data_IF_691229976642
#
_entry.id   IF_691229976642
#
_cell.length_a   1.000
_cell.length_b   1.000
_cell.length_c   1.000
_cell.angle_alpha   90.00
_cell.angle_beta   90.00
_cell.angle_gamma   90.00
#
_symmetry.space_group_name_H-M   'P 1'
#
loop_
_entity.id
_entity.type
_entity.pdbx_description
1 polymer ?
#
# COMPACT_ATOMS: atom_id res chain seq x y z
N UNK A 1 52.77 -28.39 -75.97
CA UNK A 1 52.00 -28.05 -74.97
C UNK A 1 52.56 -27.56 -73.42
N UNK A 2 52.14 -26.54 -73.44
CA UNK A 2 51.44 -25.95 -72.85
C UNK A 2 50.55 -26.80 -71.80
N UNK A 3 50.21 -26.53 -70.35
CA UNK A 3 49.26 -25.30 -69.70
C UNK A 3 50.13 -24.92 -68.56
N UNK A 4 50.04 -23.35 -68.63
CA UNK A 4 49.99 -22.56 -67.46
C UNK A 4 49.57 -23.11 -66.45
N UNK A 5 49.73 -23.13 -65.08
CA UNK A 5 48.26 -23.08 -63.74
C UNK A 5 49.02 -22.07 -62.79
N UNK A 6 48.62 -20.68 -63.20
CA UNK A 6 48.40 -19.83 -62.69
C UNK A 6 48.05 -19.10 -61.20
N UNK A 7 49.18 -18.86 -60.23
CA UNK A 7 48.73 -19.27 -58.42
C UNK A 7 47.78 -17.66 -58.58
N UNK A 8 46.89 -17.75 -58.54
CA UNK A 8 45.81 -16.50 -57.80
C UNK A 8 45.89 -16.15 -56.34
N UNK A 9 46.78 -15.66 -55.84
CA UNK A 9 47.06 -15.29 -54.36
C UNK A 9 45.37 -14.30 -54.57
N UNK A 10 44.29 -14.72 -53.51
CA UNK A 10 43.19 -14.03 -53.35
C UNK A 10 43.02 -13.94 -51.46
N UNK A 11 44.30 -12.20 -51.85
CA UNK A 11 44.41 -11.78 -50.59
C UNK A 11 42.56 -11.43 -49.82
N UNK A 12 41.90 -12.23 -48.76
CA UNK A 12 40.70 -12.27 -48.46
C UNK A 12 40.89 -11.86 -47.10
N UNK A 13 40.42 -9.95 -46.88
CA UNK A 13 40.14 -9.44 -46.08
C UNK A 13 39.52 -9.26 -45.46
N UNK A 14 39.56 -10.36 -44.13
CA UNK A 14 38.75 -10.79 -43.25
C UNK A 14 38.49 -9.54 -42.36
N UNK A 15 37.67 -8.38 -42.56
CA UNK A 15 37.24 -7.59 -41.90
C UNK A 15 36.39 -8.13 -40.58
N UNK A 16 37.30 -8.28 -39.52
CA UNK A 16 36.56 -8.25 -38.64
C UNK A 16 35.84 -6.97 -37.81
N UNK A 17 34.86 -7.13 -38.27
CA UNK A 17 33.48 -6.42 -37.82
C UNK A 17 33.49 -7.10 -36.15
N UNK A 18 34.36 -6.94 -34.85
CA UNK A 18 34.43 -6.94 -33.79
C UNK A 18 33.07 -6.46 -33.61
N UNK A 19 31.83 -6.98 -33.24
CA UNK A 19 30.58 -6.01 -32.91
C UNK A 19 31.24 -5.81 -31.15
N UNK A 20 31.65 -4.91 -30.97
CA UNK A 20 31.91 -4.03 -29.36
C UNK A 20 30.57 -4.18 -29.41
N UNK A 21 29.86 -5.35 -28.43
CA UNK A 21 28.84 -4.85 -27.57
C UNK A 21 29.39 -4.03 -26.91
N UNK A 22 28.64 -2.72 -26.94
CA UNK A 22 28.78 -1.69 -25.54
C UNK A 22 28.37 -2.29 -24.46
N UNK A 23 29.71 -2.16 -23.68
CA UNK A 23 29.20 -2.70 -22.17
C UNK A 23 28.54 -1.68 -21.71
N UNK A 24 27.34 -2.09 -21.28
CA UNK A 24 26.00 -1.10 -20.42
C UNK A 24 26.78 -0.55 -19.65
N UNK A 25 26.53 0.96 -19.24
CA UNK A 25 26.96 2.12 -18.38
C UNK A 25 26.31 1.72 -17.27
N UNK A 26 27.23 1.91 -16.46
CA UNK A 26 26.90 1.46 -15.06
C UNK A 26 27.20 2.59 -13.77
N UNK A 27 26.01 2.21 -13.08
CA UNK A 27 26.03 3.42 -12.04
C UNK A 27 26.56 1.99 -10.75
N UNK A 28 27.04 2.53 -9.43
CA UNK A 28 27.16 1.84 -8.18
C UNK A 28 26.63 2.39 -7.15
N UNK A 29 25.92 1.78 -6.15
CA UNK A 29 25.13 2.89 -5.21
C UNK A 29 26.42 3.37 -3.86
N UNK A 30 26.14 4.15 -2.94
CA UNK A 30 26.88 4.50 -2.27
C UNK A 30 26.84 3.37 -1.53
N UNK A 31 26.83 2.29 -0.75
CA UNK A 31 26.92 1.03 0.03
C UNK A 31 27.46 -0.31 -0.66
N UNK A 32 28.14 0.46 -2.14
CA UNK A 32 28.68 -0.74 -2.85
C UNK A 32 27.27 -2.08 -3.45
N UNK A 33 26.25 -1.75 -2.53
CA UNK A 33 25.63 -3.33 -2.87
C UNK A 33 25.34 -3.80 -4.06
N UNK A 34 24.63 -2.29 -4.80
CA UNK A 34 23.51 -2.63 -5.51
C UNK A 34 24.88 -1.90 -6.94
N UNK A 35 24.86 -2.68 -8.32
CA UNK A 35 25.26 -2.23 -9.12
C UNK A 35 24.42 -2.37 -10.20
N UNK A 36 24.25 -1.05 -10.83
CA UNK A 36 22.97 -1.00 -12.08
C UNK A 36 23.02 -1.04 -13.27
N UNK A 37 23.14 -1.43 -14.24
CA UNK A 37 23.25 -1.10 -15.58
C UNK A 37 22.52 -0.56 -16.48
N UNK A 38 22.26 0.00 -17.29
CA UNK A 38 21.41 0.32 -18.35
C UNK A 38 21.86 1.65 -18.67
N UNK A 39 20.74 2.21 -19.70
CA UNK A 39 21.40 3.16 -20.69
C UNK A 39 20.94 4.72 -20.44
N UNK A 40 20.22 5.03 -19.36
CA UNK A 40 19.84 6.52 -18.81
C UNK A 40 20.21 6.81 -17.50
N UNK A 41 21.10 7.54 -17.14
CA UNK A 41 21.99 7.94 -15.97
C UNK A 41 21.05 8.56 -15.10
N UNK A 42 20.06 9.10 -15.23
CA UNK A 42 19.10 10.11 -14.61
C UNK A 42 18.48 8.72 -13.72
N UNK A 43 17.50 7.58 -14.68
CA UNK A 43 16.64 6.47 -14.49
C UNK A 43 17.92 5.44 -13.19
N UNK A 44 19.09 5.74 -13.63
CA UNK A 44 19.96 4.63 -12.87
C UNK A 44 20.59 5.35 -11.45
N UNK A 45 20.31 6.62 -11.23
CA UNK A 45 20.42 6.86 -10.05
C UNK A 45 19.30 7.24 -9.53
N UNK A 46 18.06 7.09 -9.67
CA UNK A 46 16.58 6.99 -9.53
C UNK A 46 16.65 5.74 -8.85
N UNK A 47 16.93 4.75 -9.58
CA UNK A 47 17.25 3.58 -8.96
C UNK A 47 18.09 2.95 -7.84
N UNK A 48 19.38 3.38 -7.64
CA UNK A 48 20.44 3.30 -6.62
C UNK A 48 19.85 4.34 -5.73
N UNK A 49 18.74 5.22 -5.60
CA UNK A 49 18.39 6.11 -4.36
C UNK A 49 17.17 5.41 -3.99
N UNK A 50 16.38 4.40 -4.64
CA UNK A 50 15.20 4.06 -4.30
C UNK A 50 15.83 2.35 -3.74
N UNK A 51 16.51 1.55 -4.24
CA UNK A 51 17.57 0.30 -3.48
C UNK A 51 18.13 1.03 -1.71
N UNK A 52 18.99 1.96 -2.29
CA UNK A 52 19.44 2.05 -0.40
C UNK A 52 18.26 2.81 0.08
N UNK A 53 17.25 3.35 -0.13
CA UNK A 53 15.94 3.70 0.76
C UNK A 53 15.68 2.48 1.15
N UNK A 54 14.89 1.34 0.29
CA UNK A 54 14.13 0.20 0.74
C UNK A 54 14.85 -0.44 1.80
N UNK A 55 16.41 -0.37 1.74
CA UNK A 55 17.40 -1.52 2.04
C UNK A 55 17.32 -0.60 3.67
N UNK A 56 17.70 0.77 3.76
CA UNK A 56 17.90 1.67 4.91
C UNK A 56 16.67 0.89 5.54
N UNK A 57 15.21 1.51 5.41
CA UNK A 57 14.39 1.17 6.24
C UNK A 57 13.92 -0.42 6.61
N UNK A 58 13.90 -1.18 5.66
CA UNK A 58 14.28 -2.36 6.19
C UNK A 58 15.37 -2.84 6.95
N UNK A 59 16.33 -2.19 7.51
CA UNK A 59 17.48 -2.33 8.30
C UNK A 59 16.98 -1.91 9.82
N UNK A 60 16.73 -0.87 9.59
CA UNK A 60 15.99 -0.16 10.83
C UNK A 60 14.69 -0.59 11.51
N UNK A 61 14.01 -1.02 10.58
CA UNK A 61 12.76 -2.20 10.95
C UNK A 61 13.21 -3.60 11.67
N UNK A 62 14.46 -4.25 11.04
CA UNK A 62 15.36 -5.01 11.84
C UNK A 62 16.25 -4.88 12.66
N UNK A 63 16.31 -3.81 13.15
CA UNK A 63 17.20 -3.11 13.72
C UNK A 63 19.05 -3.37 13.77
N UNK A 64 19.14 -3.50 12.20
CA UNK A 64 20.54 -4.08 12.21
C UNK A 64 21.18 -2.99 11.49
N UNK A 65 22.67 -3.40 11.58
CA UNK A 65 23.79 -2.49 10.79
C UNK A 65 23.64 -3.25 9.71
N UNK A 66 24.38 -2.24 8.39
CA UNK A 66 24.41 -2.04 6.86
C UNK A 66 26.24 -3.73 7.34
N UNK A 67 25.54 -4.88 6.57
CA UNK A 67 26.52 -6.09 6.77
C UNK A 67 26.40 -7.08 5.21
N UNK A 68 25.95 -6.91 4.05
CA UNK A 68 25.89 -7.29 3.35
C UNK A 68 27.03 -7.70 3.09
N UNK A 69 26.62 -9.04 2.29
CA UNK A 69 28.32 -9.61 1.67
C UNK A 69 27.60 -9.89 -0.03
N UNK A 70 26.43 -10.48 0.00
CA UNK A 70 26.19 -10.99 -1.86
C UNK A 70 25.76 -9.51 -2.65
N UNK A 71 26.95 -8.89 -4.01
CA UNK A 71 26.11 -7.71 -4.60
C UNK A 71 24.72 -8.21 -5.12
N UNK A 72 24.21 -7.24 -5.42
CA UNK A 72 22.70 -7.26 -6.19
C UNK A 72 22.95 -6.41 -7.51
N UNK A 73 22.64 -6.98 -8.98
CA UNK A 73 23.10 -6.21 -9.89
C UNK A 73 21.37 -6.27 -10.35
N UNK A 74 21.58 -5.12 -11.18
CA UNK A 74 20.07 -4.24 -11.28
C UNK A 74 20.34 -4.22 -12.71
N UNK A 75 19.75 -4.67 -13.76
CA UNK A 75 19.79 -4.95 -14.77
C UNK A 75 18.11 -3.65 -15.83
N UNK A 76 18.54 -3.08 -16.18
CA UNK A 76 17.60 -1.77 -16.93
C UNK A 76 17.63 -2.25 -18.04
N UNK A 77 16.45 -2.93 -18.19
CA UNK A 77 16.09 -3.25 -19.95
C UNK A 77 15.12 -2.54 -20.71
N UNK A 78 15.51 -1.90 -21.65
CA UNK A 78 13.77 -1.33 -22.58
C UNK A 78 13.20 -1.96 -22.57
N UNK A 79 11.83 -1.84 -23.01
CA UNK A 79 10.98 -2.62 -23.90
C UNK A 79 10.74 -2.63 -24.83
N UNK A 80 10.61 -4.15 -25.50
CA UNK A 80 11.11 -4.25 -26.85
C UNK A 80 9.92 -4.88 -27.51
N UNK A 81 9.64 -3.99 -28.38
CA UNK A 81 8.69 -4.04 -29.06
C UNK A 81 7.91 -5.41 -30.20
N UNK A 82 9.16 -6.51 -30.27
CA UNK A 82 9.28 -7.15 -31.11
C UNK A 82 9.41 -8.96 -30.28
N UNK A 83 9.47 -9.01 -29.23
CA UNK A 83 10.36 -9.59 -28.31
C UNK A 83 8.82 -10.43 -27.49
N UNK A 84 8.37 -11.55 -27.23
CA UNK A 84 7.38 -12.20 -26.11
C UNK A 84 7.18 -11.46 -24.73
N UNK A 85 6.20 -11.08 -23.81
CA UNK A 85 5.94 -10.71 -22.97
C UNK A 85 7.19 -10.66 -22.10
N UNK A 86 7.89 -10.03 -21.65
CA UNK A 86 9.34 -10.08 -20.88
C UNK A 86 8.79 -9.98 -19.46
N UNK A 87 8.74 -10.27 -18.05
CA UNK A 87 7.82 -9.97 -17.11
C UNK A 87 8.48 -8.40 -16.55
N UNK A 88 7.65 -7.56 -15.92
CA UNK A 88 8.02 -6.28 -16.06
C UNK A 88 10.13 -6.16 -14.79
N UNK A 89 9.36 -7.53 -14.46
CA UNK A 89 10.99 -8.24 -13.06
C UNK A 89 10.83 -9.02 -12.64
N UNK A 90 12.02 -9.48 -13.35
CA UNK A 90 12.49 -11.26 -12.97
C UNK A 90 14.10 -10.65 -11.95
N UNK A 91 13.87 -11.77 -11.29
CA UNK A 91 15.05 -11.88 -9.95
C UNK A 91 15.59 -13.68 -10.25
N UNK A 92 16.81 -13.59 -10.60
CA UNK A 92 17.76 -14.28 -10.81
C UNK A 92 18.86 -14.64 -9.14
N UNK A 93 18.66 -15.98 -9.44
CA UNK A 93 19.79 -16.17 -8.06
C UNK A 93 20.58 -16.78 -9.00
N UNK A 94 21.96 -16.80 -8.80
CA UNK A 94 23.08 -17.70 -9.25
C UNK A 94 24.45 -17.93 -8.82
N UNK A 95 24.81 -18.91 -9.08
CA UNK A 95 26.31 -18.89 -8.28
C UNK A 95 27.24 -18.98 -9.38
N UNK A 96 28.40 -17.90 -8.93
CA UNK A 96 29.47 -17.84 -10.32
C UNK A 96 30.40 -18.61 -9.44
N UNK A 97 31.67 -18.18 -10.68
CA UNK A 97 32.75 -18.77 -10.02
C UNK A 97 33.43 -18.02 -8.89
N UNK A 98 33.04 -16.80 -8.49
CA UNK A 98 33.26 -15.81 -7.97
C UNK A 98 31.87 -15.69 -6.43
N UNK A 99 31.35 -16.33 -6.28
CA UNK A 99 30.45 -16.64 -4.94
C UNK A 99 29.08 -16.47 -6.01
N UNK A 100 27.76 -16.12 -4.71
CA UNK A 100 26.57 -16.14 -4.99
C UNK A 100 26.40 -14.91 -5.51
N UNK A 101 25.89 -14.37 -6.45
CA UNK A 101 25.31 -12.96 -7.26
C UNK A 101 23.71 -13.38 -7.34
N UNK A 102 23.16 -12.04 -7.20
CA UNK A 102 21.57 -11.74 -6.99
C UNK A 102 21.17 -10.70 -8.29
N UNK A 103 21.04 -11.20 -9.24
CA UNK A 103 20.68 -10.37 -10.23
C UNK A 103 18.84 -10.09 -10.85
N UNK A 104 18.66 -8.75 -10.80
CA UNK A 104 17.63 -8.27 -11.17
C UNK A 104 17.36 -7.36 -12.31
N UNK A 105 16.30 -8.08 -13.31
CA UNK A 105 16.28 -7.54 -14.38
C UNK A 105 15.03 -6.60 -14.69
N UNK A 106 14.68 -5.79 -14.75
CA UNK A 106 13.62 -4.58 -14.97
C UNK A 106 13.59 -4.29 -16.22
N UNK A 107 12.31 -4.35 -16.56
CA UNK A 107 11.92 -3.97 -17.61
C UNK A 107 11.27 -2.31 -17.64
N UNK A 108 12.29 -1.55 -18.41
CA UNK A 108 11.77 -0.53 -18.48
C UNK A 108 10.70 -0.01 -19.13
N UNK A 109 9.20 0.11 -19.35
CA UNK A 109 8.33 0.14 -19.86
C UNK A 109 7.89 2.45 -19.68
N UNK A 110 7.15 2.78 -20.18
CA UNK A 110 6.57 4.30 -20.40
C UNK A 110 5.69 4.40 -19.19
N UNK A 111 5.10 3.16 -18.18
CA UNK A 111 4.50 3.77 -17.01
C UNK A 111 5.48 2.49 -16.01
N UNK A 112 6.82 3.54 -15.77
CA UNK A 112 7.56 2.00 -14.82
C UNK A 112 6.43 2.72 -13.30
N UNK A 113 6.21 1.43 -12.87
CA UNK A 113 5.44 1.40 -11.84
C UNK A 113 6.79 1.08 -10.89
N UNK A 114 6.80 2.05 -9.70
CA UNK A 114 8.00 2.55 -8.69
C UNK A 114 7.50 1.73 -7.63
N UNK A 115 6.33 1.09 -7.52
CA UNK A 115 5.81 -0.04 -6.07
C UNK A 115 6.61 -1.28 -6.56
N UNK A 116 6.11 -1.58 -7.90
CA UNK A 116 6.67 -3.21 -8.19
C UNK A 116 8.08 -3.15 -8.00
N UNK A 117 8.85 -2.18 -8.62
CA UNK A 117 10.33 -1.97 -8.67
C UNK A 117 10.57 -2.18 -7.11
N UNK A 118 9.79 -1.26 -6.14
CA UNK A 118 10.29 -1.30 -4.46
C UNK A 118 10.20 -2.68 -3.89
N UNK A 119 8.84 -3.35 -4.49
CA UNK A 119 9.19 -4.65 -4.29
C UNK A 119 10.05 -5.66 -4.27
N UNK A 120 10.25 -5.64 -5.44
CA UNK A 120 11.35 -6.43 -6.19
C UNK A 120 12.89 -6.31 -5.97
N UNK A 121 13.38 -5.21 -4.98
CA UNK A 121 13.90 -4.46 -4.68
C UNK A 121 13.86 -4.95 -3.15
N UNK A 122 13.36 -4.81 -2.81
CA UNK A 122 12.83 -5.85 -1.15
C UNK A 122 12.86 -7.12 -1.55
N UNK A 123 12.53 -7.85 -2.42
CA UNK A 123 12.61 -9.23 -2.41
C UNK A 123 14.03 -9.69 -2.56
N UNK A 124 14.82 -9.02 -3.45
CA UNK A 124 16.14 -9.24 -3.51
C UNK A 124 17.01 -9.29 -2.49
N UNK A 125 16.92 -8.20 -1.59
CA UNK A 125 17.55 -7.92 -0.53
C UNK A 125 16.97 -9.03 1.03
N UNK A 126 15.72 -8.99 0.74
CA UNK A 126 15.36 -10.39 1.52
C UNK A 126 16.12 -11.62 1.59
N UNK A 127 16.44 -11.91 -0.16
CA UNK A 127 17.28 -13.35 -0.37
C UNK A 127 18.32 -12.55 0.10
N UNK A 128 19.16 -11.52 -0.05
CA UNK A 128 20.69 -11.82 0.20
C UNK A 128 20.74 -12.35 1.80
N UNK A 129 19.51 -11.43 2.87
CA UNK A 129 19.89 -11.47 4.27
C UNK A 129 19.63 -13.54 4.57
N UNK A 130 18.76 -13.95 3.83
CA UNK A 130 18.52 -15.06 4.06
C UNK A 130 19.94 -15.83 3.41
N UNK A 131 20.32 -15.63 2.47
CA UNK A 131 21.69 -16.97 2.37
C UNK A 131 22.79 -16.06 2.26
N UNK A 132 22.59 -14.88 3.07
CA UNK A 132 24.37 -14.31 3.21
C UNK A 132 25.18 -15.24 3.77
N UNK A 133 24.94 -15.64 5.02
CA UNK A 133 25.93 -17.37 5.41
C UNK A 133 26.03 -18.54 4.67
N UNK A 134 25.32 -18.37 4.16
CA UNK A 134 25.67 -19.68 2.95
C UNK A 134 26.23 -19.58 1.51
N UNK A 135 27.75 -19.11 1.67
CA UNK A 135 28.86 -19.70 0.64
C UNK A 135 28.53 -20.54 -0.71
N UNK A 136 28.00 -21.78 -0.19
CA UNK A 136 28.10 -22.67 -1.41
C UNK A 136 26.98 -23.42 -1.47
N UNK A 137 25.94 -23.14 -2.22
CA UNK A 137 24.42 -23.45 -2.59
C UNK A 137 25.02 -24.41 -3.95
N UNK A 138 24.36 -26.17 -3.86
CA UNK A 138 24.40 -26.40 -4.88
C UNK A 138 24.18 -26.23 -6.19
N UNK A 139 24.55 -25.83 -7.34
CA UNK A 139 23.95 -25.92 -8.68
C UNK A 139 22.55 -26.39 -8.84
N UNK A 140 21.66 -25.69 -9.11
CA UNK A 140 20.46 -26.14 -9.68
C UNK A 140 19.45 -26.20 -8.51
N UNK A 141 19.96 -25.71 -7.08
CA UNK A 141 19.36 -25.60 -5.99
C UNK A 141 17.71 -24.62 -6.32
N UNK A 142 16.90 -24.61 -5.77
CA UNK A 142 15.60 -23.73 -5.73
C UNK A 142 15.77 -23.17 -4.84
N UNK A 143 15.35 -21.88 -4.72
CA UNK A 143 15.52 -20.84 -3.99
C UNK A 143 14.30 -20.69 -3.22
N UNK A 144 14.04 -20.57 -1.79
CA UNK A 144 12.95 -20.38 -0.87
C UNK A 144 12.74 -19.07 -1.02
N UNK A 145 11.35 -18.71 -2.11
CA UNK A 145 11.44 -17.13 -1.85
C UNK A 145 10.55 -16.62 -0.91
N UNK A 146 11.31 -15.45 -0.15
CA UNK A 146 10.28 -14.72 1.08
C UNK A 146 8.63 -14.50 0.44
N UNK A 147 8.00 -14.56 1.71
CA UNK A 147 6.45 -14.87 1.65
C UNK A 147 6.30 -13.40 1.29
N UNK A 148 5.10 -13.36 0.59
CA UNK A 148 4.38 -12.02 -0.21
C UNK A 148 3.73 -11.27 1.22
N UNK A 149 2.92 -11.67 1.87
CA UNK A 149 2.93 -11.28 3.18
C UNK A 149 3.80 -9.79 4.08
N UNK A 150 5.52 -10.75 3.96
CA UNK A 150 6.52 -10.12 4.75
C UNK A 150 7.12 -9.02 3.76
N UNK A 151 6.85 -8.63 2.29
CA UNK A 151 7.06 -8.18 1.26
C UNK A 151 6.24 -6.98 1.44
N UNK A 152 4.71 -7.49 1.01
CA UNK A 152 3.71 -6.51 1.70
C UNK A 152 3.75 -5.72 2.54
N UNK A 153 3.77 -6.32 4.18
CA UNK A 153 4.10 -5.96 5.22
C UNK A 153 5.02 -4.98 5.72
N UNK A 154 6.14 -5.15 5.38
CA UNK A 154 7.43 -4.12 5.48
C UNK A 154 7.03 -2.77 4.44
N UNK A 155 7.19 -3.48 3.40
CA UNK A 155 6.82 -2.36 2.56
C UNK A 155 5.55 -0.96 2.75
N UNK A 156 4.41 -1.43 3.66
CA UNK A 156 3.66 -0.73 4.35
C UNK A 156 3.93 0.04 5.77
N UNK A 157 5.26 -0.51 6.40
CA UNK A 157 5.73 -0.02 7.59
C UNK A 157 6.55 0.86 6.86
N UNK A 158 7.46 1.33 5.47
CA UNK A 158 7.94 2.17 5.21
C UNK A 158 7.42 3.54 5.89
N UNK A 159 8.75 4.47 6.51
CA UNK A 159 8.16 6.17 6.85
C UNK A 159 7.49 6.42 5.76
N UNK A 160 6.64 7.43 5.82
CA UNK A 160 6.00 8.38 4.87
C UNK A 160 4.84 7.86 4.33
N UNK A 161 4.48 6.57 4.43
CA UNK A 161 3.72 5.66 3.58
C UNK A 161 1.95 6.34 4.30
N UNK A 162 1.57 6.17 3.40
CA UNK A 162 0.16 6.28 3.60
C UNK A 162 -0.78 5.20 3.89
N UNK A 163 -1.84 4.78 4.72
CA UNK A 163 -1.98 3.56 5.62
C UNK A 163 -3.56 3.57 5.43
N UNK A 164 -3.91 4.62 5.42
CA UNK A 164 -5.25 4.53 5.31
C UNK A 164 -6.04 3.70 4.69
N UNK A 165 -6.18 3.27 3.18
CA UNK A 165 -6.83 2.56 2.30
C UNK A 165 -6.40 1.17 3.33
N UNK A 166 -5.53 0.87 3.94
CA UNK A 166 -5.23 -0.43 4.58
C UNK A 166 -5.58 -0.54 5.54
N UNK A 167 -6.28 0.55 6.41
CA UNK A 167 -6.70 0.42 7.59
C UNK A 167 -8.36 0.42 7.49
N UNK A 168 -8.57 1.34 6.55
CA UNK A 168 -10.10 1.60 5.92
C UNK A 168 -10.44 0.09 5.19
N UNK A 169 -9.62 -0.87 4.65
CA UNK A 169 -9.80 -2.25 4.12
C UNK A 169 -10.07 -3.41 5.05
N UNK A 170 -9.48 -3.28 6.25
CA UNK A 170 -9.54 -3.86 7.56
C UNK A 170 -10.79 -3.53 8.21
N UNK A 171 -11.20 -2.54 8.07
CA UNK A 171 -12.54 -2.03 8.98
C UNK A 171 -14.02 -2.65 8.17
N UNK A 172 -13.65 -2.58 7.08
CA UNK A 172 -14.90 -3.36 6.06
C UNK A 172 -15.13 -4.63 6.40
N UNK A 173 -14.15 -5.63 7.22
CA UNK A 173 -14.35 -6.62 7.47
C UNK A 173 -14.91 -7.16 8.90
N UNK A 174 -15.92 -7.64 9.14
CA UNK A 174 -16.38 -8.21 10.42
C UNK A 174 -16.09 -8.92 11.15
N UNK A 175 -15.68 -9.65 10.15
CA UNK A 175 -14.64 -11.14 11.29
C UNK A 175 -13.09 -11.28 10.19
N UNK A 176 -12.21 -11.19 10.80
CA UNK A 176 -10.78 -11.27 10.54
C UNK A 176 -11.00 -12.80 9.90
N UNK A 177 -10.02 -12.70 8.89
CA UNK A 177 -9.54 -13.60 8.29
C UNK A 177 -8.48 -15.01 9.23
N UNK A 178 -8.92 -16.17 9.20
CA UNK A 178 -8.17 -16.86 10.41
C UNK A 178 -6.05 -16.97 9.83
N UNK A 179 -5.44 -16.51 10.99
CA UNK A 179 -4.17 -16.56 10.44
C UNK A 179 -3.40 -17.51 9.66
N UNK A 180 -4.00 -18.91 10.32
CA UNK A 180 -3.07 -20.26 9.41
C UNK A 180 -3.76 -19.90 7.85
N UNK A 181 -5.10 -19.62 7.28
CA UNK A 181 -6.22 -19.28 6.71
C UNK A 181 -5.20 -18.12 5.69
N UNK A 182 -5.30 -17.39 6.02
CA UNK A 182 -4.09 -15.78 5.82
C UNK A 182 -2.30 -16.06 5.35
N UNK A 183 -1.98 -17.14 5.87
CA UNK A 183 -0.92 -17.62 5.40
C UNK A 183 -0.57 -18.21 4.38
N UNK A 184 -1.61 -18.90 3.83
CA UNK A 184 -1.77 -19.97 2.98
C UNK A 184 -2.55 -19.47 1.50
N UNK A 185 -2.73 -18.22 1.53
CA UNK A 185 -3.26 -17.38 0.84
C UNK A 185 -2.19 -16.62 -0.23
N UNK A 186 -2.97 -17.00 -1.40
CA UNK A 186 -1.91 -16.33 -2.62
C UNK A 186 -2.04 -15.31 -3.28
N UNK A 187 -1.78 -14.08 -3.33
CA UNK A 187 -2.05 -12.87 -3.68
C UNK A 187 -2.14 -12.95 -5.14
N UNK A 188 -1.58 -13.67 -6.09
CA UNK A 188 -1.63 -13.88 -7.59
C UNK A 188 -2.89 -14.10 -7.73
N UNK A 189 -3.97 -14.46 -7.19
CA UNK A 189 -4.85 -15.20 -7.28
C UNK A 189 -6.13 -14.05 -7.07
N UNK A 190 -5.44 -13.44 -6.28
CA UNK A 190 -6.79 -12.74 -5.53
C UNK A 190 -7.38 -11.25 -6.60
N UNK A 191 -9.00 -10.57 -6.30
CA UNK A 191 -8.67 -9.50 -7.59
C UNK A 191 -7.70 -8.22 -6.82
N UNK A 192 -8.66 -7.19 -7.34
CA UNK A 192 -8.12 -5.70 -7.31
C UNK A 192 -8.39 -5.70 -5.28
N UNK A 193 -9.40 -5.96 -4.62
CA UNK A 193 -9.87 -5.35 -3.29
C UNK A 193 -9.43 -6.82 -2.60
N UNK A 194 -9.19 -7.86 -2.89
CA UNK A 194 -8.87 -9.34 -2.21
C UNK A 194 -7.40 -9.33 -2.14
N UNK A 195 -6.49 -8.32 -3.19
CA UNK A 195 -5.20 -8.20 -2.70
C UNK A 195 -5.06 -6.57 -1.89
N UNK A 196 -5.80 -5.63 -2.29
CA UNK A 196 -5.56 -4.98 -0.68
C UNK A 196 -5.93 -4.95 0.67
N UNK A 197 -6.94 -5.85 0.34
CA UNK A 197 -6.92 -6.46 1.90
C UNK A 197 -6.04 -7.76 2.45
N UNK A 198 -5.27 -8.41 1.46
CA UNK A 198 -4.19 -9.08 2.00
C UNK A 198 -2.95 -8.18 1.87
N UNK A 199 -2.70 -7.05 1.46
CA UNK A 199 -1.69 -6.02 2.05
C UNK A 199 -1.97 -5.39 3.93
N UNK A 200 -3.08 -5.50 4.05
CA UNK A 200 -3.85 -4.59 5.19
C UNK A 200 -3.53 -6.06 6.28
N UNK A 201 -3.97 -6.97 5.96
CA UNK A 201 -3.31 -8.20 6.80
C UNK A 201 -2.19 -8.48 6.62
N UNK A 202 -1.53 -8.01 5.82
CA UNK A 202 0.21 -8.11 5.75
C UNK A 202 1.12 -7.27 6.92
N UNK A 203 0.59 -6.22 6.42
CA UNK A 203 0.59 -5.12 7.67
C UNK A 203 0.53 -5.06 8.67
N UNK A 204 -0.92 -5.98 9.34
CA UNK A 204 -1.36 -6.09 10.61
C UNK A 204 -0.31 -7.10 10.99
N UNK A 205 0.28 -8.72 10.35
CA UNK A 205 0.77 -9.14 10.60
C UNK A 205 2.55 -8.76 11.31
N UNK A 206 3.02 -8.13 10.19
CA UNK A 206 4.69 -7.55 10.57
C UNK A 206 4.39 -6.87 11.46
N UNK A 207 3.26 -5.74 11.95
CA UNK A 207 3.00 -4.65 12.80
C UNK A 207 3.34 -5.60 14.39
N UNK A 208 2.37 -6.91 14.90
CA UNK A 208 2.18 -7.57 15.42
C UNK A 208 3.59 -8.15 16.10
N UNK A 209 4.21 -8.97 14.58
CA UNK A 209 5.51 -9.68 15.09
C UNK A 209 6.88 -7.93 15.32
N UNK A 210 6.99 -6.89 15.00
CA UNK A 210 7.56 -6.22 15.51
C UNK A 210 7.23 -5.10 16.91
N UNK A 211 6.14 -5.33 17.28
CA UNK A 211 5.51 -4.84 18.27
C UNK A 211 6.29 -5.40 19.53
N UNK A 212 6.27 -6.27 19.47
CA UNK A 212 7.14 -7.33 20.67
C UNK A 212 8.06 -6.87 21.11
N UNK A 213 8.45 -7.75 22.19
CA UNK A 213 10.38 -7.84 22.46
C UNK A 213 11.22 -7.98 21.93
N UNK A 214 11.54 -7.57 21.71
CA UNK A 214 12.98 -7.64 20.41
C UNK A 214 12.01 -8.43 19.02
N UNK A 215 11.18 -7.47 18.42
CA UNK A 215 10.44 -8.32 17.55
C UNK A 215 11.28 -7.86 16.12
N UNK A 216 12.17 -6.54 15.92
CA UNK A 216 12.98 -6.54 14.77
C UNK A 216 14.28 -7.88 14.96
N UNK A 217 14.82 -7.98 16.23
CA UNK A 217 15.47 -8.87 16.36
C UNK A 217 15.39 -10.37 15.59
N UNK A 218 13.94 -10.68 16.26
CA UNK A 218 12.99 -11.73 15.84
C UNK A 218 12.94 -11.92 14.96
N UNK A 219 12.53 -11.19 13.51
CA UNK A 219 12.01 -11.11 12.60
C UNK A 219 13.38 -11.23 11.93
N UNK A 220 14.53 -10.44 12.29
CA UNK A 220 15.67 -10.80 11.34
C UNK A 220 16.12 -12.36 11.65
N UNK A 221 16.13 -12.97 12.53
CA UNK A 221 16.15 -14.64 12.62
C UNK A 221 15.16 -15.20 11.97
N UNK A 222 13.94 -15.17 12.06
CA UNK A 222 13.31 -15.48 11.12
C UNK A 222 13.67 -15.45 9.46
N UNK A 223 13.91 -14.13 9.12
CA UNK A 223 14.49 -13.80 7.68
C UNK A 223 15.62 -14.75 7.23
N UNK A 224 16.66 -14.78 8.08
CA UNK A 224 17.72 -15.61 8.15
C UNK A 224 17.84 -17.34 8.30
N UNK A 225 16.33 -18.25 8.62
CA UNK A 225 16.32 -19.26 8.60
C UNK A 225 15.25 -19.52 7.60
N UNK A 226 15.10 -18.68 7.13
CA UNK A 226 13.77 -18.90 5.43
C UNK A 226 14.22 -19.75 4.76
N UNK A 227 15.56 -20.22 4.40
CA UNK A 227 15.98 -21.36 3.81
C UNK A 227 15.92 -22.46 4.29
N UNK A 228 15.78 -22.87 5.51
CA UNK A 228 15.68 -24.06 6.18
C UNK A 228 14.17 -24.22 6.82
N UNK A 229 13.16 -23.09 6.50
CA UNK A 229 11.56 -23.11 6.74
C UNK A 229 10.83 -24.50 6.50
N UNK A 230 10.51 -25.02 7.69
CA UNK A 230 9.12 -25.61 7.38
C UNK A 230 8.33 -26.19 6.40
N UNK A 231 7.72 -26.70 5.82
CA UNK A 231 6.52 -26.78 5.02
C UNK A 231 4.57 -25.91 6.09
N UNK A 232 4.91 -25.96 7.45
CA UNK A 232 3.87 -25.39 8.19
C UNK A 232 4.80 -23.97 8.49
N UNK A 233 4.20 -22.96 7.72
CA UNK A 233 4.29 -21.77 8.13
C UNK A 233 4.39 -21.08 9.42
N UNK A 234 2.88 -21.83 9.79
CA UNK A 234 2.58 -21.32 11.69
C UNK A 234 3.22 -21.29 12.36
N UNK A 235 3.81 -22.90 12.37
CA UNK A 235 4.87 -23.18 13.89
C UNK A 235 6.33 -22.72 13.03
N UNK A 236 6.30 -22.41 12.07
CA UNK A 236 7.93 -21.67 12.01
C UNK A 236 7.89 -20.48 12.20
N UNK A 237 6.63 -19.82 12.42
CA UNK A 237 6.27 -18.37 13.22
C UNK A 237 6.66 -18.24 14.57
N UNK A 238 5.44 -19.81 15.19
CA UNK A 238 5.27 -19.65 16.54
C UNK A 238 6.85 -19.79 17.02
N UNK A 239 7.50 -21.08 16.83
CA UNK A 239 9.30 -21.39 17.35
C UNK A 239 9.65 -19.47 17.35
N UNK A 240 9.64 -18.67 16.38
CA UNK A 240 10.40 -17.46 16.26
C UNK A 240 9.96 -16.28 17.27
N UNK A 241 8.30 -16.34 17.74
CA UNK A 241 7.76 -15.41 18.26
C UNK A 241 6.94 -15.68 19.37
N UNK A 242 7.82 -15.86 20.28
CA UNK A 242 6.81 -16.17 21.77
C UNK A 242 5.34 -15.70 21.94
N UNK A 243 5.24 -14.48 21.53
CA UNK A 243 3.91 -13.73 21.10
C UNK A 243 2.97 -14.40 20.83
N UNK A 244 2.81 -15.56 19.79
CA UNK A 244 2.12 -16.58 18.93
C UNK A 244 1.61 -17.92 19.56
N UNK A 245 2.74 -18.35 20.33
CA UNK A 245 2.79 -19.59 21.14
C UNK A 245 1.81 -20.20 21.10
N UNK A 246 0.69 -19.51 22.17
CA UNK A 246 -0.66 -20.20 22.98
C UNK A 246 -1.40 -19.81 22.36
N UNK A 247 -1.80 -18.67 22.12
CA UNK A 247 -3.37 -18.23 21.26
C UNK A 247 -2.95 -17.50 20.49
N UNK A 248 -2.40 -17.79 19.04
CA UNK A 248 -2.17 -17.24 18.34
C UNK A 248 -3.50 -16.90 16.89
N UNK A 249 -4.54 -17.15 17.53
CA UNK A 249 -5.89 -16.83 16.61
C UNK A 249 -6.11 -15.49 17.51
N UNK A 250 -6.51 -15.83 18.91
CA UNK A 250 -6.73 -14.86 19.58
C UNK A 250 -6.20 -13.20 19.51
N UNK A 251 -4.45 -12.98 19.47
CA UNK A 251 -3.84 -12.45 19.21
C UNK A 251 -3.96 -11.62 17.93
N UNK A 252 -3.70 -12.57 16.82
CA UNK A 252 -4.09 -12.37 15.27
C UNK A 252 -5.38 -11.15 15.50
N UNK A 253 -6.44 -11.51 16.03
CA UNK A 253 -7.84 -11.02 15.63
C UNK A 253 -7.57 -9.35 16.59
N UNK A 254 -6.86 -9.71 17.73
CA UNK A 254 -6.68 -8.52 18.91
C UNK A 254 -5.99 -7.60 17.92
N UNK A 255 -5.03 -7.97 16.85
CA UNK A 255 -4.21 -7.37 16.23
C UNK A 255 -4.89 -6.39 15.41
N UNK A 256 -5.84 -7.24 14.77
CA UNK A 256 -6.67 -6.96 13.21
C UNK A 256 -7.24 -5.73 14.03
N UNK A 257 -7.85 -6.22 14.86
CA UNK A 257 -8.86 -5.00 15.58
C UNK A 257 -8.81 -3.92 15.95
N UNK A 258 -7.47 -3.66 16.69
CA UNK A 258 -6.82 -2.85 16.93
C UNK A 258 -6.20 -1.80 15.75
N UNK A 259 -5.90 -2.06 14.87
CA UNK A 259 -5.47 -1.43 13.51
C UNK A 259 -7.01 -1.25 12.93
N UNK A 260 -7.89 -1.47 13.18
CA UNK A 260 -9.17 -1.45 12.39
C UNK A 260 -9.68 -0.50 13.21
N UNK A 261 -9.70 -0.01 14.09
CA UNK A 261 -10.06 0.55 15.65
C UNK A 261 -9.02 1.97 15.23
N UNK A 262 -7.87 2.03 14.66
CA UNK A 262 -7.05 3.21 14.97
C UNK A 262 -8.01 3.91 13.64
N UNK A 263 -8.61 3.93 12.91
CA UNK A 263 -9.92 5.10 12.14
C UNK A 263 -10.68 5.45 13.48
N UNK A 264 -10.84 4.83 14.29
CA UNK A 264 -11.63 5.57 15.58
C UNK A 264 -10.80 6.67 16.29
N UNK A 265 -9.22 6.42 16.11
CA UNK A 265 -8.46 7.62 16.90
C UNK A 265 -8.07 8.40 15.26
N UNK A 266 -8.34 8.53 14.41
CA UNK A 266 -8.85 9.60 13.28
C UNK A 266 -9.87 10.56 14.17
N UNK A 267 -9.42 11.92 13.89
CA UNK A 267 -9.82 13.14 14.03
C UNK A 267 -11.16 12.94 13.13
N UNK A 268 -12.42 13.11 12.96
CA UNK A 268 -13.30 13.32 11.70
C UNK A 268 -12.72 14.68 11.43
N UNK A 269 -12.60 14.51 9.70
CA UNK A 269 -12.90 15.97 8.95
C UNK A 269 -13.61 16.78 9.77
N UNK A 270 -14.06 17.73 9.28
CA UNK A 270 -15.37 18.89 9.48
C UNK A 270 -15.99 18.78 9.68
N UNK A 271 -16.56 18.35 8.13
CA UNK A 271 -17.69 17.67 6.86
C UNK A 271 -18.24 16.60 7.30
N UNK A 272 -16.78 15.10 7.81
CA UNK A 272 -17.84 13.98 8.69
C UNK A 272 -18.22 14.16 10.23
N UNK A 273 -17.63 15.22 10.63
CA UNK A 273 -17.88 15.72 12.11
C UNK A 273 -19.22 16.14 12.12
N UNK A 274 -19.35 17.40 11.17
CA UNK A 274 -20.44 17.67 11.08
C UNK A 274 -21.89 16.82 10.68
N UNK A 275 -21.52 16.05 9.81
CA UNK A 275 -22.95 14.49 9.10
C UNK A 275 -22.84 14.17 10.80
N UNK A 276 -22.13 13.40 11.53
CA UNK A 276 -22.15 12.43 12.37
C UNK A 276 -22.71 13.45 13.67
N UNK A 277 -22.68 14.79 13.73
CA UNK A 277 -23.31 15.59 14.49
C UNK A 277 -24.81 15.77 14.08
N UNK A 278 -25.23 15.43 13.56
CA UNK A 278 -26.78 16.20 12.64
C UNK A 278 -27.61 14.35 12.97
N UNK A 279 -26.79 13.62 12.39
CA UNK A 279 -27.33 11.82 12.68
C UNK A 279 -27.54 12.03 14.09
N UNK A 280 -26.49 12.46 15.06
CA UNK A 280 -26.73 12.32 16.84
C UNK A 280 -27.70 13.20 17.30
N UNK A 281 -28.32 14.30 16.61
CA UNK A 281 -29.13 15.49 16.68
C UNK A 281 -30.59 14.82 16.37
N UNK A 282 -30.48 13.80 15.40
CA UNK A 282 -31.89 13.20 15.19
C UNK A 282 -31.95 11.87 15.89
N UNK A 283 -32.68 12.49 17.45
CA UNK A 283 -33.10 10.95 18.03
C UNK A 283 -34.15 9.88 17.99
N UNK A 284 -33.47 8.39 17.53
CA UNK A 284 -34.50 7.25 17.61
C UNK A 284 -35.05 7.24 19.24
N UNK A 285 -36.55 6.95 18.44
CA UNK A 285 -37.14 6.99 19.94
C UNK A 285 -37.56 5.05 19.82
N UNK A 286 -37.79 4.22 21.55
CA UNK A 286 -37.72 3.09 21.40
C UNK A 286 -39.22 2.64 20.78
N UNK A 287 -39.16 1.68 20.10
CA UNK A 287 -40.18 1.37 19.57
C UNK A 287 -41.10 2.27 18.30
N UNK A 288 -40.64 3.26 18.15
CA UNK A 288 -41.09 3.90 16.44
C UNK A 288 -39.53 3.83 15.79
N UNK A 289 -40.04 3.64 14.19
CA UNK A 289 -38.86 4.15 13.38
C UNK A 289 -38.71 5.89 12.99
N UNK A 290 -39.17 6.40 13.52
CA UNK A 290 -39.03 7.67 13.33
C UNK A 290 -38.55 8.47 14.30
N UNK A 291 -37.76 8.79 13.12
CA UNK A 291 -36.27 10.22 13.87
C UNK A 291 -37.22 11.52 14.47
N UNK A 292 -37.02 12.24 15.20
CA UNK A 292 -37.22 13.52 16.17
C UNK A 292 -35.73 14.03 16.57
N UNK A 293 -35.99 14.90 16.15
CA UNK A 293 -34.83 16.35 16.02
C UNK A 293 -35.11 16.67 17.51
N UNK A 294 -33.31 17.02 17.99
CA UNK A 294 -33.49 17.24 19.25
C UNK A 294 -34.40 18.78 19.55
N UNK A 295 -34.27 19.70 18.87
CA UNK A 295 -35.28 20.95 19.06
C UNK A 295 -36.70 20.82 19.12
N UNK A 296 -37.22 19.70 19.06
CA UNK A 296 -38.56 19.32 18.63
C UNK A 296 -39.31 18.86 20.44
N UNK A 297 -38.30 18.15 21.07
CA UNK A 297 -38.32 18.19 22.60
C UNK A 297 -38.77 19.57 23.31
N UNK A 298 -38.74 20.59 22.74
CA UNK A 298 -38.90 22.20 23.56
C UNK A 298 -40.37 21.98 23.29
N UNK A 299 -40.97 21.57 22.52
CA UNK A 299 -42.62 21.64 22.20
C UNK A 299 -43.58 20.97 23.16
N UNK A 300 -42.84 20.05 23.60
CA UNK A 300 -44.16 19.31 24.87
C UNK A 300 -43.30 18.22 26.00
N UNK A 301 -43.67 18.16 26.85
CA UNK A 301 -43.30 17.80 28.34
C UNK A 301 -42.93 16.17 27.82
N UNK A 302 -41.65 16.19 28.19
CA UNK A 302 -41.43 14.81 27.72
C UNK A 302 -41.53 13.71 28.53
N UNK A 303 -41.92 12.53 27.80
CA UNK A 303 -42.16 11.27 28.64
C UNK A 303 -41.17 10.67 28.99
N UNK A 304 -41.36 9.52 29.64
CA UNK A 304 -40.46 8.26 30.33
C UNK A 304 -39.58 8.04 29.52
N UNK A 305 -39.67 7.73 28.43
CA UNK A 305 -39.31 6.71 26.93
C UNK A 305 -38.29 7.92 26.24
N UNK A 306 -38.63 9.36 26.24
CA UNK A 306 -38.14 9.99 25.16
C UNK A 306 -37.33 10.95 26.75
N UNK A 307 -37.00 10.79 27.86
CA UNK A 307 -36.17 11.08 28.53
C UNK A 307 -35.20 10.13 28.88
N UNK A 308 -35.38 8.66 28.24
CA UNK A 308 -34.41 7.82 28.27
C UNK A 308 -33.86 7.91 27.07
N UNK A 309 -34.45 8.47 26.19
CA UNK A 309 -33.49 8.70 24.83
C UNK A 309 -32.97 10.00 24.28
N UNK A 310 -33.46 11.16 25.24
CA UNK A 310 -32.47 12.08 25.25
C UNK A 310 -31.18 11.55 26.15
N UNK A 311 -31.27 11.23 27.20
CA UNK A 311 -30.11 10.43 28.33
C UNK A 311 -29.11 9.81 27.41
N UNK A 312 -29.42 8.68 26.20
CA UNK A 312 -28.54 7.94 25.59
C UNK A 312 -28.23 8.74 24.88
N UNK A 313 -28.90 9.67 23.89
CA UNK A 313 -28.29 10.55 23.02
C UNK A 313 -27.22 11.86 23.48
N UNK A 314 -27.29 11.98 25.33
CA UNK A 314 -26.43 12.71 25.68
C UNK A 314 -25.04 12.19 26.28
N UNK A 315 -25.44 10.71 26.02
CA UNK A 315 -24.18 9.82 26.53
C UNK A 315 -23.01 9.46 25.11
N UNK A 316 -23.70 9.33 23.78
CA UNK A 316 -23.40 9.10 22.18
C UNK A 316 -22.81 10.24 22.29
N UNK A 317 -23.29 11.84 22.20
CA UNK A 317 -22.56 12.90 22.03
C UNK A 317 -21.68 13.20 22.97
N UNK A 318 -21.41 12.52 24.26
CA UNK A 318 -20.15 12.71 24.96
C UNK A 318 -19.18 12.01 24.79
N UNK A 319 -19.32 10.72 24.04
CA UNK A 319 -18.35 10.00 23.42
C UNK A 319 -18.11 10.22 21.98
N UNK A 320 -18.63 10.90 21.39
CA UNK A 320 -18.57 11.67 20.36
C UNK A 320 -17.58 13.13 20.32
N UNK A 321 -17.55 13.64 21.39
CA UNK A 321 -16.72 14.45 21.22
C UNK A 321 -15.05 14.27 21.39
N UNK A 322 -14.65 13.03 21.97
CA UNK A 322 -13.16 12.48 21.63
C UNK A 322 -12.90 12.59 20.36
N UNK A 323 -14.20 11.53 19.31
CA UNK A 323 -13.74 11.63 17.71
C UNK A 323 -13.89 13.18 17.17
N UNK A 324 -14.60 14.07 17.33
CA UNK A 324 -15.30 14.99 16.58
C UNK A 324 -14.07 16.16 16.38
N UNK A 325 -13.71 16.36 15.18
CA UNK A 325 -12.64 17.91 14.70
C UNK A 325 -13.11 19.01 15.80
N UNK A 326 -11.45 19.38 16.21
CA UNK A 326 -11.27 20.28 17.37
C UNK A 326 -11.88 21.30 17.30
N UNK A 327 -12.52 22.25 16.30
CA UNK A 327 -12.94 23.11 15.91
C UNK A 327 -14.77 22.83 16.60
N UNK A 328 -15.31 21.27 16.27
CA UNK A 328 -16.39 21.19 16.77
C UNK A 328 -16.41 21.01 18.13
N UNK A 329 -15.59 20.37 19.04
CA UNK A 329 -15.83 20.06 20.32
C UNK A 329 -16.72 20.86 21.37
N UNK A 330 -16.17 22.21 21.29
CA UNK A 330 -17.49 23.39 21.85
C UNK A 330 -18.53 22.95 21.43
N UNK A 331 -19.39 22.92 20.68
CA UNK A 331 -20.39 22.76 19.98
C UNK A 331 -20.75 21.49 19.96
N UNK A 332 -20.54 20.59 20.13
CA UNK A 332 -20.93 19.01 20.47
C UNK A 332 -21.06 18.88 22.06
N UNK A 333 -20.30 19.88 22.71
CA UNK A 333 -20.07 19.83 24.19
C UNK A 333 -21.61 20.38 25.18
N UNK A 334 -21.88 21.27 24.21
CA UNK A 334 -23.11 22.51 24.19
C UNK A 334 -24.21 21.70 23.71
N UNK A 335 -24.46 21.11 22.66
CA UNK A 335 -25.88 20.12 22.29
C UNK A 335 -25.78 18.82 23.69
N UNK A 336 -24.83 18.36 24.10
CA UNK A 336 -24.65 17.39 24.76
C UNK A 336 -25.50 17.70 26.73
N UNK A 337 -24.83 19.20 26.82
CA UNK A 337 -25.37 20.18 27.97
C UNK A 337 -26.97 19.95 27.92
N UNK A 338 -27.52 20.64 26.74
CA UNK A 338 -28.89 20.56 25.97
C UNK A 338 -29.64 19.31 25.91
N UNK A 339 -29.28 18.62 25.45
CA UNK A 339 -29.40 17.04 25.69
C UNK A 339 -30.14 16.60 27.69
N UNK A 340 -29.02 17.10 28.20
CA UNK A 340 -29.27 16.67 29.70
C UNK A 340 -29.97 17.42 30.36
N UNK A 341 -30.43 18.60 29.97
CA UNK A 341 -31.25 19.94 30.05
C UNK A 341 -32.24 19.51 29.81
N UNK A 342 -33.07 18.80 28.60
CA UNK A 342 -34.05 18.37 28.44
C UNK A 342 -34.52 17.13 29.06
N UNK A 343 -33.49 16.04 29.35
CA UNK A 343 -33.77 14.79 30.00
C UNK A 343 -34.14 14.96 31.22
N UNK A 344 -33.86 16.17 32.13
CA UNK A 344 -34.42 16.58 33.18
C UNK A 344 -35.03 17.95 33.11
N UNK A 345 -35.72 18.11 31.96
CA UNK A 345 -37.31 18.50 31.64
C UNK A 345 -36.93 20.28 32.11
N UNK A 346 -35.62 20.42 32.20
CA UNK A 346 -35.36 21.65 31.98
C UNK A 346 -34.97 22.63 30.73
N UNK A 347 -36.49 23.73 30.43
CA UNK A 347 -36.20 23.98 28.95
C UNK A 347 -35.92 25.73 29.05
N UNK A 348 -36.00 26.18 30.42
CA UNK A 348 -35.77 28.24 30.01
C UNK A 348 -34.26 27.89 29.38
N UNK A 349 -34.65 29.08 28.28
CA UNK A 349 -33.31 29.82 27.54
C UNK A 349 -32.78 28.53 27.17
N UNK A 350 -33.26 26.97 26.64
CA UNK A 350 -32.65 25.97 26.12
C UNK A 350 -33.12 26.64 24.45
N UNK A 351 -34.21 27.08 23.86
CA UNK A 351 -34.60 27.86 22.90
C UNK A 351 -33.13 28.89 22.32
N UNK A 352 -32.96 29.82 22.79
CA UNK A 352 -31.88 30.66 22.43
C UNK A 352 -30.68 30.26 22.64
N UNK A 353 -30.18 29.30 23.25
CA UNK A 353 -29.01 28.66 23.11
C UNK A 353 -28.88 27.63 21.89
N UNK A 354 -30.15 26.71 21.38
CA UNK A 354 -30.42 26.33 20.52
C UNK A 354 -30.13 27.05 19.37
N UNK A 355 -30.84 28.06 18.67
CA UNK A 355 -30.69 29.34 17.87
C UNK A 355 -29.01 29.94 17.53
N UNK A 356 -28.40 29.74 18.95
CA UNK A 356 -26.77 30.38 18.74
C UNK A 356 -26.08 29.06 18.38
N UNK A 357 -26.39 28.00 18.30
CA UNK A 357 -25.22 27.15 18.07
C UNK A 357 -25.93 26.74 17.15
N UNK A 358 -27.20 26.85 16.13
CA UNK A 358 -27.35 26.42 14.66
C UNK A 358 -26.34 28.07 13.76
N UNK A 359 -26.59 28.59 14.31
CA UNK A 359 -25.73 30.35 13.86
C UNK A 359 -24.33 29.81 13.61
N UNK A 360 -23.72 29.28 15.09
CA UNK A 360 -22.89 29.21 14.99
C UNK A 360 -21.80 28.56 14.12
N UNK A 361 -22.72 26.94 13.60
CA UNK A 361 -22.16 25.81 13.26
C UNK A 361 -22.60 26.24 11.63
N UNK A 362 -23.13 26.92 11.11
CA UNK A 362 -23.29 27.35 9.74
C UNK A 362 -21.69 28.39 9.50
N UNK A 363 -22.03 29.49 10.36
CA UNK A 363 -20.71 30.19 10.20
C UNK A 363 -19.20 29.25 10.41
N UNK A 364 -19.10 28.68 11.20
CA UNK A 364 -18.23 27.49 10.76
C UNK A 364 -17.87 26.95 9.81
N UNK A 365 -19.13 25.98 9.13
CA UNK A 365 -19.02 25.49 8.25
C UNK A 365 -18.73 26.21 6.89
N UNK A 366 -19.50 27.46 6.43
CA UNK A 366 -18.39 28.56 5.73
C UNK A 366 -17.48 28.59 5.61
N UNK A 367 -16.78 28.62 7.11
CA UNK A 367 -15.26 29.37 7.14
C UNK A 367 -14.45 28.13 6.40
N UNK A 368 -14.74 26.94 7.34
CA UNK A 368 -13.98 25.72 6.97
C UNK A 368 -14.38 24.91 5.34
N UNK A 369 -15.23 25.71 4.78
CA UNK A 369 -15.31 25.05 3.02
C UNK A 369 -14.48 26.31 2.31
N UNK A 370 -14.30 27.41 2.86
CA UNK A 370 -13.50 29.04 2.08
C UNK A 370 -11.64 28.30 2.49
N UNK A 371 -11.61 27.22 3.52
CA UNK A 371 -10.43 26.98 3.90
C UNK A 371 -9.55 25.57 2.95
N UNK A 372 -10.81 24.63 2.95
CA UNK A 372 -10.68 23.69 1.79
C UNK A 372 -10.53 23.93 0.29
N UNK A 373 -11.19 25.30 0.06
CA UNK A 373 -11.02 25.51 -1.16
C UNK A 373 -10.49 26.49 -1.50
N UNK A 374 -9.61 26.93 -0.44
CA UNK A 374 -8.14 27.49 -0.64
C UNK A 374 -6.97 26.51 -0.56
N UNK A 375 -7.27 25.26 -0.44
CA UNK A 375 -6.00 24.73 -0.10
C UNK A 375 -6.55 23.27 -1.29
N UNK A 376 -7.37 23.73 -1.81
CA UNK A 376 -7.54 22.75 -3.21
C UNK A 376 -7.07 23.50 -4.11
N UNK A 377 -7.47 24.93 -4.26
CA UNK A 377 -6.72 25.74 -5.18
C UNK A 377 -5.63 25.73 -5.13
N UNK A 378 -4.64 25.74 -4.10
CA UNK A 378 -3.28 26.00 -3.55
C UNK A 378 -2.63 24.63 -4.05
N UNK A 379 -3.24 23.33 -3.75
CA UNK A 379 -2.62 22.12 -4.27
C UNK A 379 -2.96 22.12 -5.62
N UNK A 380 -3.99 22.62 -6.75
CA UNK A 380 -3.62 22.39 -7.95
C UNK A 380 -3.22 23.76 -8.92
N UNK A 381 -2.50 24.66 -7.94
CA UNK A 381 -2.41 25.68 -9.11
C UNK A 381 -0.96 26.16 -8.36
N UNK A 382 -0.13 25.59 -6.85
CA UNK A 382 0.88 26.38 -6.79
C UNK A 382 1.79 24.67 -6.09
N UNK A 383 1.74 23.77 -5.76
CA UNK A 383 1.88 22.86 -5.74
C UNK A 383 2.56 21.66 -6.86
N UNK A 384 4.29 21.61 -7.16
CA UNK A 384 4.58 21.05 -8.28
C UNK A 384 4.56 19.55 -8.36
N UNK A 385 3.74 18.79 -7.31
CA UNK A 385 3.85 17.53 -7.11
C UNK A 385 2.31 17.39 -6.55
N UNK A 386 0.95 16.51 -7.38
CA UNK A 386 -0.28 16.67 -6.93
C UNK A 386 -0.42 15.06 -5.87
N UNK A 387 -1.68 15.77 -5.17
CA UNK A 387 -1.64 14.52 -3.94
C UNK A 387 -2.01 12.90 -4.05
N UNK A 388 -1.38 12.27 -5.35
CA UNK A 388 -1.71 11.22 -5.62
C UNK A 388 -3.23 10.27 -5.34
N UNK A 389 -4.11 11.28 -4.88
CA UNK A 389 -5.31 10.26 -4.88
C UNK A 389 -5.80 9.95 -6.19
N UNK A 390 -5.70 10.62 -7.58
CA UNK A 390 -6.38 10.94 -8.59
C UNK A 390 -5.05 9.39 -9.38
N UNK A 391 -4.15 9.35 -8.84
CA UNK A 391 -3.14 8.53 -9.88
C UNK A 391 -3.97 7.33 -10.32
N UNK A 392 -4.58 6.41 -9.36
CA UNK A 392 -5.16 5.33 -10.10
C UNK A 392 -6.26 5.16 -10.89
N UNK A 393 -7.19 6.57 -10.65
CA UNK A 393 -8.47 6.86 -11.89
C UNK A 393 -7.70 7.25 -13.39
N UNK A 394 -6.29 7.74 -12.87
CA UNK A 394 -5.54 8.39 -14.32
C UNK A 394 -5.39 7.44 -15.04
N UNK A 395 -4.66 6.15 -14.19
CA UNK A 395 -4.30 5.24 -15.19
C UNK A 395 -5.58 4.44 -15.52
N UNK A 396 -7.03 4.09 -14.73
CA UNK A 396 -7.61 3.33 -15.01
C UNK A 396 -7.99 4.24 -16.18
N UNK A 397 -8.31 5.61 -16.63
CA UNK A 397 -8.67 6.07 -17.56
C UNK A 397 -7.86 6.23 -19.02
N UNK A 398 -6.36 6.23 -18.38
CA UNK A 398 -5.49 5.18 -19.72
C UNK A 398 -5.17 4.24 -20.27
N UNK A 399 -5.66 3.94 -19.46
CA UNK A 399 -5.85 1.82 -19.68
C UNK A 399 -6.99 1.85 -20.46
N UNK A 400 -8.25 2.52 -19.85
CA UNK A 400 -9.50 2.34 -21.08
C UNK A 400 -9.47 3.19 -22.44
N UNK A 401 -8.74 3.96 -22.61
CA UNK A 401 -8.42 4.64 -23.79
C UNK A 401 -7.61 3.83 -24.64
N UNK A 402 -6.59 2.94 -23.80
CA UNK A 402 -5.65 2.26 -24.73
C UNK A 402 -6.65 1.17 -25.39
N UNK A 403 -6.98 1.59 -26.90
CA UNK A 403 -7.94 0.39 -27.39
C UNK A 403 -7.27 -0.78 -26.91
N UNK A 404 -8.47 -1.66 -26.80
CA UNK A 404 -8.31 -3.29 -26.25
C UNK A 404 -6.68 -3.68 -27.28
N UNK A 405 -6.17 -5.11 -26.53
CA UNK A 405 -6.09 -5.18 -28.48
C UNK A 405 -6.10 -5.88 -29.70
N UNK A 406 -5.95 -5.42 -30.85
CA UNK A 406 -6.82 -5.67 -31.59
C UNK A 406 -7.40 -7.02 -31.90
N UNK A 407 -8.14 -7.83 -31.78
CA UNK A 407 -8.20 -8.96 -32.04
C UNK A 407 -7.88 -9.56 -33.16
N UNK A 408 -7.07 -10.51 -33.56
CA UNK A 408 -6.73 -11.04 -34.25
C UNK A 408 -7.39 -12.38 -35.54
N UNK A 409 -8.22 -12.35 -35.03
CA UNK A 409 -9.47 -13.08 -35.28
C UNK A 409 -10.08 -12.84 -36.93
N UNK A 410 -10.05 -13.78 -37.61
CA UNK A 410 -10.82 -13.61 -39.52
C UNK A 410 -11.54 -12.62 -39.27
N UNK A 411 -12.97 -12.71 -38.65
CA UNK A 411 -13.93 -11.84 -38.45
C UNK A 411 -13.51 -10.19 -38.10
N UNK A 412 -13.00 -9.93 -37.00
CA UNK A 412 -12.09 -8.96 -36.89
C UNK A 412 -11.35 -8.29 -37.73
N UNK A 413 -10.02 -8.74 -38.38
CA UNK A 413 -9.80 -8.09 -39.45
C UNK A 413 -10.66 -7.87 -40.40
N UNK A 414 -11.97 -8.57 -40.75
CA UNK A 414 -12.94 -8.13 -42.11
C UNK A 414 -13.40 -6.95 -41.60
N UNK A 415 -13.83 -6.60 -39.99
CA UNK A 415 -14.48 -5.64 -39.73
C UNK A 415 -13.94 -4.30 -39.64
N UNK A 416 -12.14 -4.55 -39.50
CA UNK A 416 -11.86 -3.83 -39.29
C UNK A 416 -11.68 -3.34 -40.32
N UNK A 417 -11.32 -4.24 -41.65
CA UNK A 417 -11.22 -3.59 -43.05
C UNK A 417 -12.52 -2.93 -43.96
N UNK A 418 -13.70 -3.38 -43.08
CA UNK A 418 -14.72 -2.37 -43.38
C UNK A 418 -14.90 -1.06 -42.89
N UNK A 419 -14.30 -0.77 -41.64
CA UNK A 419 -14.53 0.13 -41.30
C UNK A 419 -13.68 1.24 -41.75
N UNK A 420 -12.63 0.78 -42.57
CA UNK A 420 -11.19 1.68 -43.09
C UNK A 420 -11.91 2.25 -44.43
N UNK A 421 -13.05 1.25 -44.61
CA UNK A 421 -13.59 1.82 -46.45
C UNK A 421 -14.84 2.90 -45.96
N UNK A 422 -15.14 3.00 -44.61
CA UNK A 422 -16.19 3.99 -44.50
C UNK A 422 -16.04 5.17 -43.77
N UNK A 423 -14.64 5.43 -43.48
CA UNK A 423 -13.83 6.55 -43.31
C UNK A 423 -13.13 7.32 -44.25
N UNK A 424 -12.56 6.91 -45.59
CA UNK A 424 -12.49 7.67 -46.87
C UNK A 424 -13.48 8.45 -47.68
#
# INVERSE_FOLDING_TARGET
MKMKGGVIFLWSIAACQSLHAVLPERSISPSHQFIIYGADVVLRGAVSNLAEQTKTNLLALLRQRDAWKIPVVINLQPQQANLPEIPPAELHFSQTGFGPKLQLDLTVSQDLDASLMERELLRAILLEITYRKQPNIAPGTIFVQPPDWLLDGVLALTPGRDRGSLVEALSMEDKPLPLEEFLGKRPELLDSAGRLLYRAYSFALVQLLIGGADGGARLSRYIDNLSIASNDRLNDLKAQFPVLANQPENIWRSAVARLSDTENYRFLTFAESERHLDELLNIKLPGTSKLTELSSFLRQKSSATEKGALKQASQDLLLFIGRANPVLRPVVREYQQIAMLLARGKRRGVAKRLARLLATRENLAARMNDIDDYMNWFEATQMGSGSGNFTDYLKAADQSLRSAPRRRDPLSVYLDSLADQFEN
#
